data_IF_079483266117
#
_entry.id   IF_079483266117
#
_cell.length_a   1.000
_cell.length_b   1.000
_cell.length_c   1.000
_cell.angle_alpha   90.00
_cell.angle_beta   90.00
_cell.angle_gamma   90.00
#
_symmetry.space_group_name_H-M   'P 1'
#
loop_
_entity.id
_entity.type
_entity.pdbx_description
1 polymer ?
#
# COMPACT_ATOMS: atom_id res chain seq x y z
N UNK A 1 14.66 15.31 6.19
CA UNK A 1 15.91 15.86 4.97
C UNK A 1 17.07 17.13 6.05
N UNK A 2 16.69 17.90 6.25
CA UNK A 2 17.43 18.75 7.52
C UNK A 2 18.55 18.06 8.49
N UNK A 3 17.82 16.96 9.22
CA UNK A 3 18.16 16.21 9.92
C UNK A 3 19.68 15.67 9.35
N UNK A 4 19.87 14.86 7.93
CA UNK A 4 20.31 14.45 7.16
C UNK A 4 21.93 15.05 6.44
N UNK A 5 21.60 16.15 6.85
CA UNK A 5 22.15 17.58 5.82
C UNK A 5 22.24 17.77 4.40
N UNK A 6 21.19 17.39 4.12
CA UNK A 6 21.12 17.03 2.56
C UNK A 6 21.32 18.65 1.89
N UNK A 7 22.14 18.76 0.95
CA UNK A 7 21.68 20.36 0.32
C UNK A 7 20.55 20.82 -0.10
N UNK A 8 20.18 21.86 0.05
CA UNK A 8 18.64 23.15 -0.59
C UNK A 8 18.63 22.22 -1.89
N UNK A 9 19.23 22.59 -2.89
CA UNK A 9 18.98 21.97 -4.11
C UNK A 9 18.33 20.18 -4.14
N UNK A 10 19.32 19.74 -3.59
CA UNK A 10 19.24 17.70 -3.65
C UNK A 10 18.10 17.98 -2.90
N UNK A 11 17.01 18.66 -2.09
CA UNK A 11 16.11 18.43 -1.62
C UNK A 11 14.84 18.79 -2.13
N UNK A 12 14.81 19.68 -2.86
CA UNK A 12 14.18 20.48 -4.02
C UNK A 12 13.40 19.09 -4.85
N UNK A 13 14.57 18.46 -5.45
CA UNK A 13 14.70 17.02 -6.67
C UNK A 13 14.25 15.65 -6.40
N UNK A 14 14.46 15.46 -4.82
CA UNK A 14 13.83 14.39 -3.88
C UNK A 14 12.49 14.85 -3.29
N UNK A 15 12.55 16.16 -3.28
CA UNK A 15 10.76 16.57 -2.94
C UNK A 15 10.21 16.10 -3.95
N UNK A 16 10.33 17.07 -5.41
CA UNK A 16 10.06 16.67 -6.34
C UNK A 16 9.81 15.11 -7.16
N UNK A 17 10.70 14.40 -7.06
CA UNK A 17 10.66 12.81 -7.36
C UNK A 17 9.66 12.51 -6.56
N UNK A 18 8.97 12.69 -5.85
CA UNK A 18 7.97 11.70 -4.62
C UNK A 18 6.61 12.57 -4.44
N UNK A 19 6.61 13.78 -4.97
CA UNK A 19 5.26 14.01 -4.86
C UNK A 19 5.06 13.78 -7.05
N UNK A 20 5.89 13.76 -7.40
CA UNK A 20 5.62 13.06 -9.05
C UNK A 20 4.96 11.81 -8.89
N UNK A 21 5.47 10.99 -8.46
CA UNK A 21 5.03 9.46 -7.98
C UNK A 21 3.73 9.11 -7.38
N UNK A 22 3.30 10.19 -6.37
CA UNK A 22 1.77 10.11 -6.00
C UNK A 22 0.72 11.25 -6.52
N UNK A 23 1.06 11.35 -7.75
CA UNK A 23 0.60 12.46 -8.97
C UNK A 23 0.15 13.52 -8.46
N UNK A 24 1.24 13.99 -7.58
CA UNK A 24 0.47 15.33 -7.11
C UNK A 24 1.36 16.69 -7.51
N UNK A 25 2.15 16.91 -8.56
CA UNK A 25 2.91 17.47 -9.68
C UNK A 25 1.97 18.88 -9.83
N UNK A 26 0.85 18.80 -10.06
CA UNK A 26 -0.29 19.81 -10.35
C UNK A 26 -0.20 20.88 -9.31
N UNK A 27 -0.21 20.36 -8.13
CA UNK A 27 -0.43 20.92 -6.72
C UNK A 27 0.63 21.20 -6.01
N UNK A 28 2.16 20.90 -6.45
CA UNK A 28 3.18 21.25 -5.73
C UNK A 28 3.38 22.62 -4.77
N UNK A 29 2.79 23.57 -5.25
CA UNK A 29 2.94 25.03 -4.69
C UNK A 29 1.31 25.33 -3.54
N UNK A 30 0.40 23.89 -3.36
CA UNK A 30 -0.43 24.23 -2.93
C UNK A 30 -0.64 24.33 -1.14
N UNK A 31 -1.02 24.89 -0.65
CA UNK A 31 -0.87 24.81 1.37
C UNK A 31 -1.58 23.29 1.45
N UNK A 32 -1.30 22.59 2.75
CA UNK A 32 -2.04 21.41 3.00
C UNK A 32 -3.80 22.02 3.35
N UNK A 33 -4.27 22.83 3.96
CA UNK A 33 -5.51 22.98 3.30
C UNK A 33 -6.50 23.29 2.59
N UNK A 34 -5.43 23.07 1.22
CA UNK A 34 -5.63 23.42 0.08
C UNK A 34 -6.33 22.02 -0.73
N UNK A 35 -5.64 20.60 0.21
CA UNK A 35 -5.42 19.65 -0.21
C UNK A 35 -7.01 18.98 -0.03
N UNK A 36 -7.49 17.75 -0.38
CA UNK A 36 -8.44 16.89 -0.05
C UNK A 36 -8.01 15.83 0.79
N UNK A 37 -8.57 15.32 1.74
CA UNK A 37 -8.22 14.21 2.41
C UNK A 37 -6.73 13.40 1.88
N UNK A 38 -7.72 12.83 0.53
CA UNK A 38 -6.83 11.88 -0.08
C UNK A 38 -6.00 12.43 -0.76
N UNK A 39 -5.73 13.76 -1.34
CA UNK A 39 -4.45 14.18 -1.11
C UNK A 39 -3.43 14.39 -0.18
N UNK A 40 -3.75 14.93 0.88
CA UNK A 40 -3.12 14.90 2.15
C UNK A 40 -2.12 13.66 2.12
N UNK A 41 -3.00 12.58 2.05
CA UNK A 41 -2.60 11.61 3.12
C UNK A 41 -1.36 10.96 1.34
N UNK A 42 -1.72 11.37 0.27
CA UNK A 42 -0.87 10.61 -0.64
C UNK A 42 0.74 12.24 -0.29
N UNK A 43 0.79 12.89 0.39
CA UNK A 43 1.76 13.90 0.52
C UNK A 43 2.28 13.47 1.87
N UNK A 44 1.56 12.75 2.70
CA UNK A 44 2.05 12.03 3.75
C UNK A 44 3.05 10.81 3.86
N UNK A 45 2.69 9.71 2.51
CA UNK A 45 3.34 8.89 1.46
C UNK A 45 4.55 9.30 1.43
N UNK A 46 4.53 10.54 0.37
CA UNK A 46 5.54 11.46 -0.30
C UNK A 46 6.89 11.76 0.26
N UNK A 47 6.02 12.30 2.05
CA UNK A 47 6.79 12.78 2.66
C UNK A 47 7.88 11.79 3.56
N UNK A 48 7.36 10.87 4.13
CA UNK A 48 8.13 9.23 4.57
C UNK A 48 8.73 8.69 3.36
N UNK A 49 8.48 8.94 2.42
CA UNK A 49 9.44 8.28 1.03
C UNK A 49 10.76 9.41 0.99
N UNK A 50 9.98 10.87 0.74
CA UNK A 50 11.69 11.27 0.64
C UNK A 50 12.57 11.54 1.37
N UNK A 51 12.80 11.07 2.91
CA UNK A 51 13.24 11.08 3.65
C UNK A 51 14.56 9.63 3.62
N UNK A 52 14.03 8.57 2.99
CA UNK A 52 15.23 7.55 2.38
C UNK A 52 15.04 6.75 3.68
N UNK A 53 14.30 6.59 4.49
CA UNK A 53 14.58 5.22 5.70
C UNK A 53 14.71 3.98 4.83
N UNK A 54 15.55 2.84 6.07
CA UNK A 54 15.38 1.67 5.82
C UNK A 54 14.25 0.96 5.78
N UNK A 55 13.30 1.47 6.76
CA UNK A 55 12.28 0.84 7.24
C UNK A 55 11.15 1.75 7.42
N UNK A 56 10.18 1.57 6.23
CA UNK A 56 9.06 2.98 6.32
C UNK A 56 7.87 1.45 7.22
N UNK A 57 7.00 2.21 7.52
CA UNK A 57 5.73 2.41 8.78
C UNK A 57 4.56 2.92 8.38
N UNK A 58 3.70 2.25 7.40
CA UNK A 58 2.45 2.93 7.14
C UNK A 58 1.27 2.61 7.09
N UNK A 59 0.41 2.83 8.04
CA UNK A 59 -0.59 2.95 8.85
C UNK A 59 -2.05 3.24 7.72
N UNK A 60 -2.69 2.05 7.86
CA UNK A 60 -3.64 2.53 6.45
C UNK A 60 -3.53 3.58 5.50
N UNK A 61 -2.56 3.53 4.91
CA UNK A 61 -1.91 4.84 3.98
C UNK A 61 -2.65 4.72 2.36
N UNK A 62 -3.54 3.88 2.05
CA UNK A 62 -4.53 3.82 1.44
C UNK A 62 -5.83 4.32 1.44
N UNK A 63 -6.74 4.22 2.60
CA UNK A 63 -8.02 3.85 3.34
C UNK A 63 -8.90 5.53 2.45
N UNK A 64 -8.35 6.37 2.45
CA UNK A 64 -9.05 7.53 2.00
C UNK A 64 -8.90 7.60 0.31
N UNK A 65 -8.53 6.71 -0.53
CA UNK A 65 -8.20 7.09 -2.11
C UNK A 65 -9.62 6.36 -2.70
N UNK A 66 -9.89 7.22 -4.02
CA UNK A 66 -10.74 6.43 -4.74
C UNK A 66 -9.92 5.27 -5.01
N UNK A 67 -10.47 3.69 -5.91
CA UNK A 67 -10.07 2.65 -6.44
C UNK A 67 -8.73 2.76 -7.51
N UNK A 68 -9.07 3.70 -8.07
CA UNK A 68 -8.03 3.78 -9.56
C UNK A 68 -6.79 4.54 -8.98
N UNK A 69 -7.47 5.70 -7.69
CA UNK A 69 -5.91 6.00 -7.38
C UNK A 69 -5.10 4.95 -6.74
N UNK A 70 -5.83 4.40 -5.58
CA UNK A 70 -5.31 3.43 -4.81
C UNK A 70 -4.61 1.98 -5.54
N UNK A 71 -4.89 1.79 -6.54
CA UNK A 71 -4.51 0.81 -7.07
C UNK A 71 -3.18 1.34 -8.29
N UNK A 72 -2.92 2.36 -8.76
CA UNK A 72 -1.84 2.83 -9.15
C UNK A 72 -1.06 3.04 -8.11
N UNK A 73 -0.70 3.83 -7.27
CA UNK A 73 -0.24 3.79 -5.64
C UNK A 73 0.20 2.92 -5.34
N UNK A 74 -0.58 1.41 -5.24
CA UNK A 74 0.07 0.19 -4.76
C UNK A 74 0.95 -0.41 -5.68
N UNK A 75 0.76 -0.26 -6.49
CA UNK A 75 2.15 -0.53 -8.15
C UNK A 75 3.20 0.41 -8.08
N UNK A 76 2.90 1.98 -7.57
CA UNK A 76 4.27 2.31 -7.35
C UNK A 76 5.19 2.34 -6.00
N UNK A 77 4.23 1.75 -4.88
CA UNK A 77 5.07 1.48 -3.85
C UNK A 77 5.13 0.19 -3.91
N UNK A 78 5.20 -0.84 -4.53
CA UNK A 78 5.54 -2.05 -5.46
C UNK A 78 6.85 -1.51 -5.88
N UNK A 79 6.89 -1.33 -7.20
CA UNK A 79 8.52 -0.70 -7.79
C UNK A 79 9.35 0.07 -6.82
N UNK A 80 8.95 1.00 -5.73
CA UNK A 80 9.93 1.79 -5.11
C UNK A 80 10.57 0.53 -3.88
N UNK A 81 9.82 -0.35 -3.42
CA UNK A 81 10.47 -1.12 -2.62
C UNK A 81 11.47 -2.24 -3.25
N UNK A 82 11.14 -2.66 -4.57
CA UNK A 82 12.50 -3.03 -5.55
C UNK A 82 13.13 -2.62 -5.64
N UNK A 83 13.06 -1.80 -5.94
CA UNK A 83 14.56 -0.81 -6.75
C UNK A 83 14.93 -0.29 -5.94
N UNK A 84 14.39 0.13 -4.57
CA UNK A 84 15.19 0.76 -3.26
C UNK A 84 15.46 -0.51 -2.49
N UNK A 85 14.98 -1.40 -2.36
CA UNK A 85 15.40 -2.53 -0.98
C UNK A 85 14.83 -2.17 -0.10
N UNK A 86 13.86 -1.56 0.10
CA UNK A 86 13.18 -1.04 1.69
C UNK A 86 12.19 -1.90 2.13
N UNK A 87 12.28 -1.94 3.32
CA UNK A 87 11.66 -2.63 4.09
C UNK A 87 10.33 -1.85 4.72
N UNK A 88 8.87 -2.06 3.84
CA UNK A 88 7.72 -1.84 4.28
C UNK A 88 6.97 -2.14 5.46
N UNK A 89 6.15 -2.23 6.24
CA UNK A 89 5.38 -2.86 7.18
C UNK A 89 3.90 -1.30 7.10
N UNK A 90 3.47 -2.23 6.45
CA UNK A 90 1.61 -1.78 5.70
C UNK A 90 0.54 -2.62 6.76
N UNK A 91 0.31 -1.40 7.39
CA UNK A 91 -1.03 -2.06 8.06
C UNK A 91 -2.21 -1.86 7.55
N UNK A 92 -3.04 -3.00 7.07
CA UNK A 92 -4.25 -2.62 6.25
C UNK A 92 -5.18 -3.63 6.80
N UNK A 93 -6.39 -3.22 6.89
CA UNK A 93 -8.10 -4.09 7.13
C UNK A 93 -8.58 -4.68 5.63
N UNK A 94 -7.64 -4.22 4.69
CA UNK A 94 -8.00 -4.68 3.31
C UNK A 94 -7.07 -6.02 3.21
N UNK A 95 -7.92 -7.39 2.75
CA UNK A 95 -6.88 -8.48 2.41
C UNK A 95 -6.46 -8.78 1.29
N UNK A 96 -7.09 -8.08 -0.03
CA UNK A 96 -6.46 -7.98 -1.30
C UNK A 96 -5.27 -7.17 -1.27
N UNK A 97 -5.10 -5.85 -0.57
CA UNK A 97 -4.50 -5.13 -0.61
C UNK A 97 -3.13 -6.11 0.23
N UNK A 98 -2.93 -6.59 0.84
CA UNK A 98 -2.24 -7.38 1.53
C UNK A 98 -1.92 -8.52 0.89
N UNK A 99 -2.42 -9.10 -0.07
CA UNK A 99 -2.03 -10.36 -0.86
C UNK A 99 -1.67 -9.26 -1.92
N UNK A 100 -2.07 -8.63 -2.08
CA UNK A 100 -1.62 -7.89 -3.39
C UNK A 100 0.32 -7.86 -3.21
N UNK A 101 -0.05 -6.54 -1.86
CA UNK A 101 1.33 -6.29 -1.90
C UNK A 101 2.76 -6.82 -1.11
N UNK A 102 2.30 -7.72 0.02
CA UNK A 102 2.77 -8.28 0.97
C UNK A 102 4.09 -9.58 0.57
N UNK A 103 5.10 -9.43 0.62
CA UNK A 103 6.02 -10.68 1.03
C UNK A 103 5.58 -11.59 1.50
N UNK A 104 5.39 -11.08 3.52
CA UNK A 104 4.52 -11.81 4.19
C UNK A 104 3.37 -11.05 4.76
N UNK A 105 2.51 -11.72 5.05
CA UNK A 105 1.44 -10.94 5.79
C UNK A 105 0.99 -11.90 7.12
N UNK A 106 0.93 -10.92 8.12
CA UNK A 106 0.56 -10.92 9.56
C UNK A 106 -0.66 -10.76 9.88
N UNK A 107 -1.25 -11.90 10.46
CA UNK A 107 -2.65 -11.91 10.89
C UNK A 107 -2.61 -11.47 11.89
N UNK A 108 -3.00 -10.56 12.90
CA UNK A 108 -3.80 -10.56 14.12
C UNK A 108 -5.46 -10.66 14.85
N UNK A 109 -4.87 -11.25 16.06
CA UNK A 109 -6.61 -11.28 16.52
C UNK A 109 -7.35 -9.49 17.50
N UNK A 110 -8.57 -9.19 17.46
CA UNK A 110 -8.73 -8.38 18.14
C UNK A 110 -8.62 -8.62 19.40
N UNK A 111 -8.93 -7.77 20.52
CA UNK A 111 -8.60 -7.65 21.87
C UNK A 111 -8.12 -8.92 22.27
N UNK A 112 -7.13 -9.72 23.03
CA UNK A 112 -6.47 -8.46 23.01
C UNK A 112 -5.43 -8.73 21.47
N UNK A 113 -4.65 -7.96 21.06
CA UNK A 113 -4.10 -8.40 19.81
C UNK A 113 -2.44 -9.17 19.86
N UNK A 114 -2.38 -10.00 19.67
CA UNK A 114 -1.68 -11.34 19.02
C UNK A 114 -1.65 -11.81 17.64
N UNK A 115 -0.50 -12.30 17.65
CA UNK A 115 -0.56 -12.47 15.80
C UNK A 115 -1.19 -14.18 16.28
N UNK A 116 -2.05 -14.01 15.23
CA UNK A 116 -3.37 -15.36 15.10
C UNK A 116 -2.46 -15.94 14.02
N UNK A 117 -1.81 -16.00 12.63
CA UNK A 117 -1.06 -16.55 11.62
C UNK A 117 0.27 -15.64 11.02
N UNK A 118 1.14 -16.38 10.59
CA UNK A 118 2.19 -15.64 9.53
C UNK A 118 2.04 -16.39 8.42
N UNK A 119 1.54 -15.63 7.17
CA UNK A 119 1.58 -16.57 5.36
C UNK A 119 2.76 -15.79 5.13
N UNK A 120 3.57 -16.51 4.48
CA UNK A 120 4.54 -16.12 3.37
C UNK A 120 4.02 -16.42 1.77
N UNK A 121 3.99 -15.02 1.05
CA UNK A 121 3.23 -15.01 -0.02
C UNK A 121 4.80 -15.66 -1.08
N UNK A 122 4.42 -16.74 -1.71
CA UNK A 122 4.64 -17.44 -2.89
C UNK A 122 4.72 -16.93 -4.23
N UNK A 123 3.32 -16.31 -4.72
CA UNK A 123 3.32 -15.61 -5.48
C UNK A 123 4.31 -14.48 -5.58
N UNK A 124 4.99 -14.53 -7.03
CA UNK A 124 5.45 -13.37 -7.22
C UNK A 124 4.66 -12.04 -8.01
N UNK A 125 5.17 -10.83 -7.42
CA UNK A 125 5.19 -9.21 -7.64
C UNK A 125 4.33 -8.99 -8.62
N UNK A 126 4.01 -9.88 -9.88
CA UNK A 126 3.23 -9.78 -11.14
C UNK A 126 2.30 -9.96 -10.74
N UNK A 127 1.46 -9.48 -9.52
CA UNK A 127 0.39 -10.50 -9.19
C UNK A 127 -1.05 -9.96 -9.53
N UNK A 128 -1.75 -10.60 -10.66
CA UNK A 128 -2.94 -10.26 -11.36
C UNK A 128 -3.97 -10.25 -10.23
N UNK A 129 -4.76 -9.36 -10.25
CA UNK A 129 -5.85 -9.62 -9.07
C UNK A 129 -6.76 -10.38 -9.42
N UNK A 130 -7.40 -10.81 -10.70
CA UNK A 130 -8.24 -11.83 -11.34
C UNK A 130 -7.55 -13.31 -11.36
N UNK A 131 -6.26 -13.42 -11.40
CA UNK A 131 -5.92 -14.73 -11.77
C UNK A 131 -6.13 -15.78 -10.25
N UNK A 132 -6.36 -16.90 -10.82
CA UNK A 132 -6.69 -18.14 -9.93
C UNK A 132 -5.94 -18.18 -8.48
N UNK A 133 -4.94 -17.76 -9.07
CA UNK A 133 -3.68 -17.91 -7.68
C UNK A 133 -3.68 -16.90 -6.49
N UNK A 134 -3.97 -15.25 -7.15
CA UNK A 134 -3.99 -14.52 -6.42
C UNK A 134 -5.33 -14.47 -5.46
N UNK A 135 -6.91 -15.48 -6.27
CA UNK A 135 -7.80 -15.74 -5.61
C UNK A 135 -7.83 -16.95 -4.52
N UNK A 136 -7.21 -17.66 -4.89
CA UNK A 136 -6.38 -18.60 -4.21
C UNK A 136 -5.75 -18.26 -2.59
N UNK A 137 -4.73 -17.19 -2.96
CA UNK A 137 -4.31 -16.21 -1.76
C UNK A 137 -4.93 -15.81 -1.11
N UNK A 138 -5.76 -15.18 -1.40
CA UNK A 138 -7.24 -14.33 -0.78
C UNK A 138 -8.13 -14.88 -0.09
N UNK A 139 -8.69 -16.27 -0.39
CA UNK A 139 -9.44 -17.01 0.08
C UNK A 139 -8.79 -18.12 1.24
N UNK A 140 -7.86 -18.17 1.11
CA UNK A 140 -7.22 -18.77 2.19
C UNK A 140 -6.70 -17.75 3.60
N UNK A 141 -6.28 -16.42 3.16
CA UNK A 141 -6.43 -15.38 4.17
C UNK A 141 -8.23 -14.95 5.06
N UNK A 142 -8.71 -15.61 3.97
CA UNK A 142 -10.18 -15.25 4.37
C UNK A 142 -10.88 -16.08 5.29
N UNK A 143 -10.02 -17.69 4.95
CA UNK A 143 -10.23 -19.11 5.77
C UNK A 143 -9.63 -18.11 7.39
N UNK A 144 -8.38 -18.32 7.23
CA UNK A 144 -7.64 -17.69 8.52
C UNK A 144 -8.61 -16.93 9.37
N UNK A 145 -9.19 -15.73 8.76
CA UNK A 145 -10.09 -14.83 10.16
C UNK A 145 -11.30 -15.71 10.14
N UNK A 146 -11.85 -16.64 9.49
CA UNK A 146 -13.15 -17.76 10.31
C UNK A 146 -13.87 -16.97 9.21
N UNK A 147 -13.99 -15.72 8.04
CA UNK A 147 -14.82 -15.20 7.60
C UNK A 147 -15.21 -16.47 6.25
N UNK A 148 -16.03 -17.29 6.52
CA UNK A 148 -16.06 -18.30 5.31
C UNK A 148 -16.87 -17.09 4.09
N UNK A 149 -16.06 -16.96 3.10
CA UNK A 149 -16.83 -16.40 1.75
C UNK A 149 -17.58 -18.07 1.52
N UNK A 150 -19.28 -17.93 2.09
CA UNK A 150 -19.89 -19.40 1.48
C UNK A 150 -19.94 -18.46 -0.08
N UNK A 151 -18.95 -19.30 -0.74
CA UNK A 151 -19.08 -19.54 -2.16
C UNK A 151 -20.61 -19.51 -2.38
N UNK A 152 -21.53 -18.21 -2.72
CA UNK A 152 -22.63 -18.70 -3.79
C UNK A 152 -22.16 -18.61 -5.13
N UNK A 153 -22.73 -19.79 -5.80
CA UNK A 153 -22.61 -19.66 -6.74
C UNK A 153 -22.86 -18.65 -7.71
N UNK A 154 -22.03 -17.90 -8.81
CA UNK A 154 -22.18 -16.41 -8.98
C UNK A 154 -23.58 -16.81 -9.84
N UNK A 155 -24.71 -15.66 -9.76
CA UNK A 155 -25.93 -15.85 -10.43
C UNK A 155 -25.47 -15.74 -11.92
N UNK A 156 -26.89 -16.72 -12.60
CA UNK A 156 -26.67 -16.66 -13.93
C UNK A 156 -26.97 -15.49 -14.39
N UNK A 157 -26.38 -14.27 -14.34
CA UNK A 157 -26.88 -13.09 -14.96
C UNK A 157 -25.51 -12.58 -15.64
N UNK A 158 -24.97 -13.13 -17.28
CA UNK A 158 -24.49 -12.82 -18.06
C UNK A 158 -25.13 -11.81 -18.71
N UNK A 159 -24.54 -10.60 -18.89
CA UNK A 159 -24.61 -9.29 -19.44
C UNK A 159 -24.21 -9.58 -20.97
#
# INVERSE_FOLDING_TARGET
MEIKKIPKEQRKDIAKKYIDMVGLSKFINSRPHQLSGGMQQRVAIARALAINPDIIFMDEPLGALDAITRMKLQDDILKLSKSEKKTIIFVTHDIEEAVFLADRIVIMTPNPGKIKSIVNMTIPHTRDRTSENFLYARDKIFEIFNMKSEHKPAPEYFI
#
